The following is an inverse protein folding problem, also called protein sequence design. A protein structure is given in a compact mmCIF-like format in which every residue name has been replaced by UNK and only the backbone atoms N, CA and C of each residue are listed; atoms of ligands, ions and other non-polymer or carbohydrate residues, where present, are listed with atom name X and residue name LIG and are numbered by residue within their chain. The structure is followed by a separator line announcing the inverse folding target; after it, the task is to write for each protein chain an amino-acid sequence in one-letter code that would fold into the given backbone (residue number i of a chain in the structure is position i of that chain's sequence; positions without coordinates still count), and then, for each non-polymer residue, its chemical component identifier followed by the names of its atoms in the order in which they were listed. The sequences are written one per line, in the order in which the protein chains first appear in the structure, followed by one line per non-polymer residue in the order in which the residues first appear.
data_IF_323469716904
#
_entry.id   IF_323469716904
#
_cell.length_a   1.000
_cell.length_b   1.000
_cell.length_c   1.000
_cell.angle_alpha   90.00
_cell.angle_beta   90.00
_cell.angle_gamma   90.00
#
_symmetry.space_group_name_H-M   'P 1'
#
loop_
_entity.id
_entity.type
_entity.pdbx_description
1 polymer ?
#
# COMPACT_ATOMS: atom_id res chain seq x y z
N UNK A 1 27.92 14.19 17.38
CA UNK A 1 27.13 14.24 15.87
C UNK A 1 26.37 13.72 15.78
N UNK A 2 24.75 13.67 16.24
CA UNK A 2 23.48 12.94 16.00
C UNK A 2 23.53 12.94 14.47
N UNK A 3 23.99 11.74 14.23
CA UNK A 3 23.51 10.89 12.71
C UNK A 3 21.87 11.40 12.61
N UNK A 4 21.87 12.19 12.24
CA UNK A 4 19.96 12.02 11.42
C UNK A 4 19.52 11.34 10.29
N UNK A 5 19.37 9.68 10.58
CA UNK A 5 18.70 8.70 10.02
C UNK A 5 17.83 9.29 9.68
N UNK A 6 17.49 9.61 8.25
CA UNK A 6 16.40 10.38 7.67
C UNK A 6 15.26 9.21 7.53
N UNK A 7 14.04 9.56 7.43
CA UNK A 7 13.16 8.78 7.60
C UNK A 7 12.98 7.37 6.55
N UNK A 8 13.24 6.22 7.31
CA UNK A 8 13.18 5.31 6.28
C UNK A 8 11.62 4.98 5.24
N UNK A 9 12.14 5.19 3.94
CA UNK A 9 10.90 5.26 2.94
C UNK A 9 10.79 4.09 1.60
N UNK A 10 9.99 3.68 1.41
CA UNK A 10 9.33 3.23 0.49
C UNK A 10 8.51 4.35 -0.84
N UNK A 11 9.50 3.73 -2.29
CA UNK A 11 9.36 4.30 -3.21
C UNK A 11 8.52 3.33 -4.24
N UNK A 12 7.73 4.04 -5.60
CA UNK A 12 7.79 3.65 -6.74
C UNK A 12 8.76 2.72 -7.53
N UNK A 13 8.54 1.71 -7.31
CA UNK A 13 9.80 1.11 -8.12
C UNK A 13 10.09 1.97 -9.61
N UNK A 14 8.88 2.17 -10.62
CA UNK A 14 9.05 2.67 -12.03
C UNK A 14 9.58 4.49 -11.86
N UNK A 15 9.47 5.05 -10.91
CA UNK A 15 9.79 6.63 -10.86
C UNK A 15 10.66 7.08 -9.85
N UNK A 16 10.43 5.98 -8.50
CA UNK A 16 11.56 6.40 -7.42
C UNK A 16 10.70 7.46 -6.45
N UNK A 17 9.34 7.89 -7.25
CA UNK A 17 8.69 8.55 -6.02
C UNK A 17 8.18 8.23 -4.65
N UNK A 18 8.25 8.68 -3.49
CA UNK A 18 8.40 8.34 -2.46
C UNK A 18 6.20 7.80 -2.12
N UNK A 19 6.49 6.29 -1.66
CA UNK A 19 5.13 6.34 -1.37
C UNK A 19 3.93 6.02 -0.34
N UNK A 20 5.44 5.17 0.54
CA UNK A 20 5.04 5.33 1.77
C UNK A 20 6.17 5.42 3.30
N UNK A 21 6.14 5.66 4.71
CA UNK A 21 6.74 5.61 5.21
C UNK A 21 7.32 3.79 5.44
N UNK A 22 8.44 3.40 6.05
CA UNK A 22 8.91 1.93 7.14
C UNK A 22 7.95 2.25 8.24
N UNK A 23 7.61 3.16 8.78
CA UNK A 23 6.98 2.77 10.46
C UNK A 23 5.37 2.73 9.93
N UNK A 24 5.37 3.30 8.78
CA UNK A 24 3.84 2.82 8.81
C UNK A 24 3.27 1.53 8.54
N UNK A 25 4.09 0.47 8.32
CA UNK A 25 4.21 -0.72 7.76
C UNK A 25 2.89 -1.10 8.89
N UNK A 26 1.97 -2.05 8.96
CA UNK A 26 1.27 -2.88 9.79
C UNK A 26 1.76 -3.85 9.72
N UNK A 27 1.94 -4.62 8.50
CA UNK A 27 1.77 -6.05 8.37
C UNK A 27 2.36 -6.34 6.94
N UNK A 28 3.35 -7.49 7.33
CA UNK A 28 4.38 -7.92 5.97
C UNK A 28 3.69 -9.20 5.62
N UNK A 29 2.99 -9.41 6.03
CA UNK A 29 2.32 -11.05 5.89
C UNK A 29 1.30 -11.23 4.72
N UNK A 30 0.76 -10.10 4.08
CA UNK A 30 0.09 -9.94 3.20
C UNK A 30 0.12 -10.37 1.68
N UNK A 31 -0.68 -10.80 0.71
CA UNK A 31 -0.47 -11.10 -0.33
C UNK A 31 -1.35 -10.11 -1.72
N UNK A 32 -0.48 -10.09 -2.56
CA UNK A 32 -0.96 -9.38 -3.79
C UNK A 32 -1.60 -10.19 -4.35
N UNK A 33 -1.86 -9.60 -5.87
CA UNK A 33 -2.36 -9.81 -7.18
C UNK A 33 -0.65 -10.65 -7.87
N UNK A 34 0.40 -10.10 -7.48
CA UNK A 34 1.46 -11.01 -8.15
C UNK A 34 2.73 -11.09 -6.82
N UNK A 35 2.24 -11.57 -6.04
CA UNK A 35 2.83 -12.03 -4.73
C UNK A 35 2.85 -11.68 -3.52
N UNK A 36 3.93 -11.48 -2.81
CA UNK A 36 3.71 -10.63 -1.29
C UNK A 36 3.59 -8.94 -1.43
N UNK A 37 2.42 -8.58 -0.71
CA UNK A 37 2.11 -7.24 -0.57
C UNK A 37 2.51 -7.10 0.96
N UNK A 38 2.41 -5.58 1.38
CA UNK A 38 2.66 -5.51 2.42
C UNK A 38 1.23 -4.24 2.69
N UNK A 39 0.42 -4.23 4.02
CA UNK A 39 -0.30 -3.31 4.56
C UNK A 39 0.07 -2.20 5.16
N UNK A 40 -0.18 -0.44 4.77
CA UNK A 40 0.17 0.26 5.56
C UNK A 40 -0.72 1.14 6.10
N UNK A 41 -0.40 1.32 7.13
CA UNK A 41 -1.47 3.18 7.75
C UNK A 41 -1.48 3.89 6.55
N UNK A 42 -0.76 4.70 6.62
CA UNK A 42 -0.77 5.60 5.35
C UNK A 42 -0.08 5.81 3.70
N UNK A 43 0.03 6.76 3.00
CA UNK A 43 0.44 6.69 1.63
C UNK A 43 0.41 7.85 1.32
N UNK A 44 1.30 8.34 0.47
CA UNK A 44 1.56 9.88 -0.07
C UNK A 44 1.96 9.33 -1.64
N UNK A 45 1.98 10.38 -2.23
CA UNK A 45 2.06 10.79 -3.29
C UNK A 45 1.32 9.99 -4.93
N UNK A 46 0.31 9.06 -3.91
CA UNK A 46 -0.93 8.31 -5.23
C UNK A 46 -2.19 8.82 -5.03
N UNK A 47 -2.48 8.41 -6.27
CA UNK A 47 -4.41 8.57 -6.64
C UNK A 47 -4.59 7.33 -6.45
N UNK A 48 -5.80 8.26 -5.67
CA UNK A 48 -7.00 6.67 -5.65
C UNK A 48 -8.11 6.33 -6.79
N UNK A 49 -8.50 5.45 -7.11
CA UNK A 49 -9.11 5.05 -8.35
C UNK A 49 -10.46 4.51 -8.04
N UNK A 50 -11.34 4.39 -9.14
CA UNK A 50 -12.61 4.37 -8.31
C UNK A 50 -13.04 3.23 -7.58
N UNK A 51 -14.13 2.88 -6.94
CA UNK A 51 -14.36 2.23 -6.16
C UNK A 51 -14.88 1.10 -6.52
N UNK A 52 -14.49 -0.40 -6.21
CA UNK A 52 -14.76 -1.43 -6.80
C UNK A 52 -15.14 -3.02 -5.57
N UNK A 53 -16.07 -3.27 -5.76
CA UNK A 53 -16.09 -4.83 -5.00
C UNK A 53 -15.52 -5.72 -5.69
N UNK A 54 -14.60 -6.37 -4.74
CA UNK A 54 -13.45 -7.39 -5.18
C UNK A 54 -13.76 -8.70 -3.76
N UNK A 55 -14.01 -9.80 -4.22
CA UNK A 55 -13.68 -11.18 -3.60
C UNK A 55 -12.43 -11.08 -3.48
N UNK A 56 -11.51 -10.99 -2.29
CA UNK A 56 -10.49 -11.63 -1.34
C UNK A 56 -10.42 -13.06 -0.81
N UNK A 57 -9.28 -13.24 -0.43
CA UNK A 57 -9.62 -14.67 0.48
C UNK A 57 -9.77 -14.24 1.79
N UNK A 58 -10.12 -13.27 2.78
CA UNK A 58 -11.18 -12.33 3.61
C UNK A 58 -12.42 -12.48 3.30
N UNK A 59 -13.02 -12.64 2.79
CA UNK A 59 -14.40 -12.29 1.79
C UNK A 59 -14.32 -11.00 0.91
N UNK A 60 -15.60 -10.20 0.88
CA UNK A 60 -16.07 -9.37 0.05
C UNK A 60 -15.47 -8.27 0.93
N UNK A 61 -14.72 -7.41 -0.22
CA UNK A 61 -14.32 -6.40 0.39
C UNK A 61 -14.54 -5.06 -0.85
N UNK A 62 -15.06 -3.83 -0.76
CA UNK A 62 -15.06 -2.75 -1.23
C UNK A 62 -13.47 -2.14 -1.57
N UNK A 63 -12.58 -2.02 -2.54
CA UNK A 63 -11.31 -1.80 -2.38
C UNK A 63 -11.18 -0.64 -3.42
N UNK A 64 -10.13 0.22 -3.81
CA UNK A 64 -10.06 1.20 -5.27
C UNK A 64 -8.45 1.24 -4.89
N UNK A 65 -8.03 0.82 -6.74
CA UNK A 65 -6.40 0.76 -6.69
C UNK A 65 -5.78 2.15 -6.52
N UNK A 66 -4.89 1.97 -6.14
CA UNK A 66 -4.06 3.15 -6.06
C UNK A 66 -2.60 3.10 -6.59
N UNK A 67 -2.40 4.51 -7.27
CA UNK A 67 -1.81 4.61 -8.29
C UNK A 67 -0.53 5.65 -8.29
N UNK A 68 0.84 5.50 -8.12
CA UNK A 68 1.58 6.44 -8.85
C UNK A 68 1.01 7.86 -9.08
N UNK A 69 1.17 8.45 -8.33
CA UNK A 69 0.91 10.25 -8.63
C UNK A 69 1.75 10.73 -9.92
N UNK A 70 3.13 10.50 -10.20
CA UNK A 70 3.89 10.21 -11.30
C UNK A 70 3.62 9.57 -12.38
N UNK A 71 3.81 8.55 -12.30
CA UNK A 71 3.96 7.30 -13.76
C UNK A 71 2.59 6.68 -13.68
N UNK A 72 2.14 6.68 -12.87
CA UNK A 72 0.45 6.51 -13.05
C UNK A 72 0.50 5.04 -13.04
N UNK A 73 1.74 4.19 -12.55
CA UNK A 73 2.06 2.53 -12.10
C UNK A 73 1.17 2.68 -11.23
N UNK A 74 0.22 1.55 -11.43
CA UNK A 74 -0.43 0.30 -10.37
C UNK A 74 0.17 0.35 -9.18
N UNK A 75 0.39 0.54 -7.82
CA UNK A 75 0.99 0.14 -7.00
C UNK A 75 0.05 -1.01 -5.89
N UNK A 76 -0.73 -0.83 -5.94
CA UNK A 76 -1.86 -1.91 -5.14
C UNK A 76 -3.26 -1.61 -4.93
N UNK A 77 -4.15 -1.54 -3.95
CA UNK A 77 -5.21 -0.94 -3.52
C UNK A 77 -5.44 -0.54 -1.83
N UNK A 78 -5.90 0.51 -2.03
CA UNK A 78 -7.02 0.81 -0.90
C UNK A 78 -8.18 0.10 -0.21
N UNK A 79 -8.00 -0.46 0.55
CA UNK A 79 -9.51 -0.77 1.41
C UNK A 79 -10.85 0.14 1.37
N UNK A 80 -11.55 0.62 0.93
CA UNK A 80 -12.34 1.29 1.37
C UNK A 80 -13.48 0.88 2.51
N UNK A 81 -13.80 -0.75 2.18
CA UNK A 81 -14.92 -1.25 3.54
C UNK A 81 -14.97 -2.63 3.22
N UNK A 82 -14.87 -3.26 4.67
CA UNK A 82 -14.78 -4.58 4.23
C UNK A 82 -16.42 -4.88 5.21
N UNK A 83 -16.79 -6.17 4.69
CA UNK A 83 -17.95 -6.58 5.11
C UNK A 83 -18.20 -7.44 6.74
N UNK A 84 -17.17 -8.28 6.35
CA UNK A 84 -16.55 -9.22 8.20
C UNK A 84 -16.12 -8.24 8.70
N UNK A 85 -17.02 -8.46 10.37
CA UNK A 85 -16.37 -7.41 11.46
C UNK A 85 -14.57 -7.72 11.68
N UNK A 86 -14.44 -9.45 11.57
CA UNK A 86 -13.06 -9.52 11.86
C UNK A 86 -11.90 -8.83 10.93
N UNK A 87 -12.85 -8.18 9.53
CA UNK A 87 -11.69 -7.45 8.79
C UNK A 87 -11.75 -6.31 8.44
N UNK A 88 -12.72 -5.60 9.80
CA UNK A 88 -12.94 -4.06 9.69
C UNK A 88 -11.63 -3.17 9.71
N UNK A 89 -10.22 -3.95 10.54
CA UNK A 89 -9.32 -2.80 10.89
C UNK A 89 -8.18 -2.73 9.73
N UNK A 90 -8.74 -3.32 7.91
CA UNK A 90 -7.98 -3.09 7.04
C UNK A 90 -9.05 -2.18 6.73
N UNK A 91 -9.58 -1.61 6.69
CA UNK A 91 -10.86 -0.09 6.65
C UNK A 91 -9.80 1.31 6.52
N UNK A 92 -9.40 2.18 5.31
CA UNK A 92 -8.86 3.19 5.40
C UNK A 92 -7.17 2.82 4.75
N UNK A 93 -6.76 1.66 5.11
CA UNK A 93 -5.63 1.15 4.93
C UNK A 93 -5.26 0.86 3.68
N UNK A 94 -3.76 0.59 3.46
CA UNK A 94 -3.31 0.80 2.00
C UNK A 94 -2.45 -0.77 1.45
N UNK A 95 -2.41 -1.46 0.88
CA UNK A 95 -2.03 -2.18 0.29
C UNK A 95 -0.83 -1.99 -0.91
N UNK A 96 1.15 -1.99 -0.83
CA UNK A 96 1.32 -1.69 -1.95
C UNK A 96 1.86 -3.34 -2.18
N UNK A 97 2.07 -3.73 -3.61
CA UNK A 97 2.96 -4.96 -4.09
C UNK A 97 4.14 -4.70 -3.55
N UNK A 98 4.78 -6.18 -3.11
CA UNK A 98 6.52 -5.42 -2.82
C UNK A 98 7.15 -5.45 -4.20
N UNK A 99 6.55 -5.77 -5.61
CA UNK A 99 6.89 -5.86 -6.77
C UNK A 99 6.80 -4.51 -7.32
N UNK A 100 6.43 -3.42 -6.83
CA UNK A 100 5.83 -2.38 -7.28
C UNK A 100 6.45 -1.31 -6.63
N UNK A 101 6.90 -1.56 -5.79
CA UNK A 101 7.88 -0.75 -4.52
C UNK A 101 9.07 -1.07 -4.08
N UNK A 102 9.75 -0.46 -3.70
CA UNK A 102 11.72 -0.19 -3.11
C UNK A 102 11.56 0.61 -1.98
N UNK A 103 12.75 -0.24 -1.35
CA UNK A 103 13.01 0.23 -0.11
C UNK A 103 14.17 1.18 0.15
N UNK A 104 14.19 2.32 0.01
CA UNK A 104 15.20 3.39 -0.40
C UNK A 104 16.04 2.57 0.41
N UNK A 105 17.97 2.78 0.40
CA UNK A 105 19.08 2.63 0.91
C UNK A 105 19.20 2.96 2.62
N UNK A 106 18.52 2.38 3.48
CA UNK A 106 18.62 2.56 4.99
C UNK A 106 19.27 1.72 5.92
#
# INVERSE_FOLDING_TARGET
MAELVGPRLYSCYNCRNHVSLHDDVISKAFQGRNGRAFLFSHAMNIVVGPKEDRQLMTGLHTVADIYCQDCREVLGWKYEKAYEETQKYKEGKFIFEKSKIVKENW
#
